data_IF_977808216849
#
_entry.id   IF_977808216849
#
_cell.length_a   1.000
_cell.length_b   1.000
_cell.length_c   1.000
_cell.angle_alpha   90.00
_cell.angle_beta   90.00
_cell.angle_gamma   90.00
#
_symmetry.space_group_name_H-M   'P 1'
#
loop_
_entity.id
_entity.type
_entity.pdbx_description
1 polymer ?
#
# COMPACT_ATOMS: atom_id res chain seq x y z
N UNK A 1 13.83 1.14 -16.99
CA UNK A 1 14.04 -0.36 -17.46
C UNK A 1 13.24 -0.24 -18.40
N UNK A 2 13.55 -1.83 -19.46
CA UNK A 2 13.01 -1.52 -20.64
C UNK A 2 11.56 -1.52 -20.62
N UNK A 3 11.28 -2.63 -19.94
CA UNK A 3 9.67 -3.23 -19.41
C UNK A 3 9.33 -1.48 -19.40
N UNK A 4 9.46 -1.16 -18.38
CA UNK A 4 8.77 0.41 -17.83
C UNK A 4 8.15 1.69 -19.41
N UNK A 5 9.13 1.79 -19.95
CA UNK A 5 9.42 2.81 -20.55
C UNK A 5 8.27 2.79 -21.91
N UNK A 6 7.90 1.92 -22.60
CA UNK A 6 6.69 1.98 -23.16
C UNK A 6 5.45 2.27 -22.39
N UNK A 7 5.23 1.63 -21.01
CA UNK A 7 3.99 1.63 -20.13
C UNK A 7 3.98 3.41 -20.05
N UNK A 8 5.14 4.39 -19.36
CA UNK A 8 5.09 5.27 -18.72
C UNK A 8 5.50 6.23 -20.01
N UNK A 9 5.99 6.27 -20.99
CA UNK A 9 5.90 6.72 -22.25
C UNK A 9 3.90 7.35 -22.82
N UNK A 10 3.63 5.93 -22.69
CA UNK A 10 2.09 5.91 -23.05
C UNK A 10 1.00 6.63 -22.45
N UNK A 11 1.17 6.46 -21.11
CA UNK A 11 0.55 6.92 -19.79
C UNK A 11 0.76 8.64 -19.48
N UNK A 12 2.25 9.28 -19.77
CA UNK A 12 2.58 9.94 -19.41
C UNK A 12 1.39 11.36 -19.62
N UNK A 13 0.88 11.38 -21.32
CA UNK A 13 0.43 12.27 -21.52
C UNK A 13 -1.18 12.54 -20.77
N UNK A 14 -1.78 11.32 -20.47
CA UNK A 14 -3.04 11.66 -19.63
C UNK A 14 -3.54 10.80 -18.10
N UNK A 15 -2.03 11.05 -17.44
CA UNK A 15 -2.22 11.08 -15.83
C UNK A 15 -2.03 12.18 -15.40
N UNK A 16 -2.57 12.34 -14.05
CA UNK A 16 -2.25 13.43 -13.42
C UNK A 16 -1.47 13.24 -12.11
N UNK A 17 -0.80 12.41 -11.39
CA UNK A 17 -0.26 11.39 -10.57
C UNK A 17 0.76 10.12 -11.20
N UNK A 18 1.64 9.60 -10.92
CA UNK A 18 2.15 8.67 -11.03
C UNK A 18 2.19 8.08 -9.62
N UNK A 19 0.93 6.51 -9.51
CA UNK A 19 1.24 5.78 -8.60
C UNK A 19 2.14 4.15 -8.56
N UNK A 20 3.25 3.78 -7.63
CA UNK A 20 3.62 2.74 -7.96
C UNK A 20 2.80 2.00 -6.76
N UNK A 21 2.26 1.00 -7.58
CA UNK A 21 1.09 0.14 -6.73
C UNK A 21 1.80 -1.35 -6.42
N UNK A 22 1.64 -1.60 -5.28
CA UNK A 22 1.86 -3.10 -4.60
C UNK A 22 2.94 -3.46 -4.97
N UNK A 23 3.69 -2.16 -4.08
CA UNK A 23 5.20 -3.04 -3.94
C UNK A 23 5.42 -3.85 -3.44
N UNK A 24 6.14 -4.93 -3.56
CA UNK A 24 6.62 -6.02 -2.59
C UNK A 24 7.92 -5.54 -1.58
N UNK A 25 8.68 -4.49 -2.54
CA UNK A 25 10.34 -4.70 -1.88
C UNK A 25 10.33 -2.92 -1.79
N UNK A 26 11.46 -2.64 -1.08
CA UNK A 26 11.59 -1.12 -0.96
C UNK A 26 13.38 -1.23 -2.88
N UNK A 27 13.52 -2.05 -3.11
CA UNK A 27 14.28 -2.54 -4.48
C UNK A 27 13.09 -1.88 -5.46
N UNK A 28 11.95 -2.87 -5.68
CA UNK A 28 11.25 -2.40 -7.09
C UNK A 28 10.69 -1.16 -6.93
N UNK A 29 10.44 -0.70 -5.72
CA UNK A 29 9.43 0.82 -5.48
C UNK A 29 11.30 2.05 -6.53
N UNK A 30 12.10 1.47 -5.81
CA UNK A 30 13.25 2.67 -6.34
C UNK A 30 13.56 2.24 -7.81
N UNK A 31 13.37 0.99 -8.20
CA UNK A 31 13.25 0.82 -9.86
C UNK A 31 12.74 1.48 -10.67
N UNK A 32 11.31 1.29 -10.56
CA UNK A 32 9.79 2.53 -10.85
C UNK A 32 10.25 3.42 -10.64
N UNK A 33 10.65 4.15 -9.75
CA UNK A 33 10.57 6.26 -9.24
C UNK A 33 12.33 6.27 -10.37
N UNK A 34 13.06 5.58 -10.42
CA UNK A 34 13.87 5.26 -11.47
C UNK A 34 14.19 6.06 -13.22
N UNK A 35 12.74 5.17 -13.41
CA UNK A 35 11.92 4.78 -14.29
C UNK A 35 10.85 5.78 -15.04
N UNK A 36 11.10 6.60 -14.39
CA UNK A 36 9.23 7.61 -14.36
C UNK A 36 9.97 9.07 -15.03
N UNK A 37 9.47 9.80 -15.42
CA UNK A 37 10.07 11.02 -16.22
C UNK A 37 10.14 11.93 -15.26
N UNK A 38 10.96 13.09 -14.89
CA UNK A 38 11.04 14.01 -14.39
C UNK A 38 9.40 15.11 -14.62
N UNK A 39 8.61 14.65 -15.47
CA UNK A 39 7.46 15.97 -15.71
C UNK A 39 6.67 16.49 -14.31
N UNK A 40 7.25 16.21 -13.06
CA UNK A 40 7.06 17.41 -11.83
C UNK A 40 5.63 17.37 -11.04
N UNK A 41 4.95 15.65 -12.38
CA UNK A 41 3.79 15.11 -11.44
C UNK A 41 4.37 14.23 -9.47
N UNK A 42 2.91 14.33 -9.35
CA UNK A 42 2.45 13.89 -8.13
C UNK A 42 3.41 12.73 -7.95
N UNK A 43 4.29 11.78 -6.82
CA UNK A 43 4.97 10.47 -6.45
C UNK A 43 4.12 9.45 -5.69
N UNK A 44 3.08 8.89 -5.96
CA UNK A 44 2.36 8.23 -4.59
C UNK A 44 3.16 6.78 -4.73
N UNK A 45 3.61 5.91 -3.95
CA UNK A 45 3.58 4.60 -3.50
C UNK A 45 3.02 3.81 -2.83
N UNK A 46 3.03 2.76 -3.02
CA UNK A 46 1.84 1.57 -2.18
C UNK A 46 2.65 0.23 -2.10
N UNK A 47 2.45 0.18 -0.59
CA UNK A 47 3.63 -1.53 -0.36
C UNK A 47 2.17 -2.63 -0.23
N UNK A 48 2.32 -3.37 -0.34
CA UNK A 48 1.97 -4.94 0.50
C UNK A 48 2.76 -5.61 1.52
N UNK A 49 2.03 -5.79 2.66
CA UNK A 49 2.46 -5.71 4.01
C UNK A 49 2.56 -7.82 3.82
N UNK A 50 3.28 -8.07 4.87
CA UNK A 50 3.54 -9.33 5.26
C UNK A 50 2.38 -9.54 6.20
N UNK A 51 1.32 -10.63 5.93
CA UNK A 51 -0.03 -10.60 7.19
C UNK A 51 0.38 -12.03 7.88
N UNK A 52 1.08 -12.58 7.84
CA UNK A 52 1.33 -13.98 8.70
C UNK A 52 1.32 -13.16 10.49
N UNK A 53 2.68 -12.25 10.55
CA UNK A 53 3.19 -12.05 11.80
C UNK A 53 2.53 -10.71 12.42
N UNK A 54 1.20 -10.90 13.13
CA UNK A 54 0.55 -9.62 13.77
C UNK A 54 1.29 -9.08 14.85
N UNK A 55 1.87 -9.68 15.48
CA UNK A 55 2.61 -8.98 17.35
C UNK A 55 3.97 -9.13 17.21
N UNK A 56 4.41 -8.45 15.62
CA UNK A 56 6.00 -8.02 15.64
C UNK A 56 6.04 -6.85 14.54
N UNK A 57 7.53 -6.60 14.39
CA UNK A 57 7.42 -5.07 13.74
C UNK A 57 7.13 -5.57 12.34
N UNK A 58 6.06 -4.56 11.86
CA UNK A 58 5.27 -4.43 10.90
C UNK A 58 6.58 -4.77 9.33
N UNK A 59 6.43 -5.89 8.44
CA UNK A 59 6.85 -5.78 7.71
C UNK A 59 6.22 -6.04 6.09
N UNK A 60 7.21 -5.30 5.37
CA UNK A 60 6.46 -5.27 4.08
C UNK A 60 6.66 -7.03 3.36
N UNK A 61 6.07 -7.26 2.11
CA UNK A 61 5.84 -8.52 1.86
C UNK A 61 7.35 -9.35 1.62
N UNK A 62 8.23 -8.80 0.92
CA UNK A 62 9.86 -8.70 1.18
C UNK A 62 10.70 -9.41 2.13
N UNK A 63 9.83 -8.65 3.59
CA UNK A 63 10.40 -9.16 5.15
C UNK A 63 11.38 -7.80 5.58
N UNK A 64 11.19 -6.82 4.59
CA UNK A 64 11.75 -5.35 5.13
C UNK A 64 11.33 -4.69 6.03
N UNK A 65 11.11 -4.28 7.01
CA UNK A 65 10.44 -3.18 8.23
C UNK A 65 9.94 -2.31 7.43
N UNK A 66 8.55 -1.89 7.71
CA UNK A 66 8.11 -0.58 7.36
C UNK A 66 8.58 0.69 7.79
N UNK A 67 9.57 0.77 9.06
CA UNK A 67 10.34 1.64 9.27
C UNK A 67 11.21 1.94 7.75
N UNK A 68 11.92 1.12 7.54
CA UNK A 68 13.03 1.41 6.56
C UNK A 68 12.04 1.60 4.78
N UNK A 69 10.88 1.26 4.75
CA UNK A 69 10.30 1.31 3.98
C UNK A 69 9.46 3.01 3.63
N UNK A 70 9.55 2.91 4.57
CA UNK A 70 9.01 4.97 5.08
C UNK A 70 10.39 5.92 4.82
N UNK A 71 11.27 5.42 4.93
CA UNK A 71 13.04 6.48 4.93
C UNK A 71 12.85 6.09 3.79
N UNK A 72 12.67 5.46 2.84
CA UNK A 72 13.05 5.10 1.00
C UNK A 72 11.94 6.18 0.45
N UNK A 73 10.71 5.55 0.91
CA UNK A 73 9.63 6.80 0.51
C UNK A 73 10.00 8.34 0.66
N UNK A 74 10.57 8.87 1.83
CA UNK A 74 10.98 9.99 2.08
C UNK A 74 11.84 10.56 0.85
N UNK A 75 12.90 9.63 1.11
CA UNK A 75 14.32 9.45 0.33
C UNK A 75 13.46 9.57 -1.79
N UNK A 76 12.54 9.37 -1.72
CA UNK A 76 11.92 9.10 -3.11
C UNK A 76 11.51 10.34 -3.56
N UNK A 77 11.30 10.98 -2.50
CA UNK A 77 9.92 12.39 -2.09
C UNK A 77 8.69 11.77 -2.96
N UNK A 78 7.94 10.61 -2.04
CA UNK A 78 6.86 10.17 -2.04
C UNK A 78 5.95 11.28 -1.19
N UNK A 79 4.44 11.65 -1.97
CA UNK A 79 3.78 12.30 -1.23
C UNK A 79 2.69 11.57 -0.59
N UNK A 80 2.33 10.70 -0.68
CA UNK A 80 1.73 9.46 -0.34
C UNK A 80 1.79 8.19 -0.34
N UNK A 81 2.35 7.93 0.65
CA UNK A 81 3.12 6.34 1.26
C UNK A 81 1.94 5.45 1.65
N UNK A 82 0.71 4.54 0.90
CA UNK A 82 -0.17 3.95 1.01
C UNK A 82 0.28 2.14 1.04
N UNK A 83 -0.86 1.69 1.96
CA UNK A 83 -0.51 0.21 2.14
C UNK A 83 -1.49 -0.46 1.78
N UNK A 84 -1.44 -1.44 0.42
CA UNK A 84 -2.81 -1.75 0.47
C UNK A 84 -2.46 -3.56 -0.26
N UNK A 85 -3.60 -4.45 -0.36
CA UNK A 85 -3.66 -5.94 -1.26
C UNK A 85 -3.00 -6.52 0.02
N UNK A 86 -3.31 -6.59 1.38
CA UNK A 86 -2.96 -7.19 2.84
C UNK A 86 -4.12 -7.02 4.19
N UNK A 87 -4.02 -8.22 5.16
CA UNK A 87 -5.09 -8.06 5.76
C UNK A 87 -5.68 -6.85 6.59
N UNK A 88 -6.77 -6.22 6.91
CA UNK A 88 -6.63 -5.45 7.68
C UNK A 88 -6.37 -5.24 8.76
N UNK A 89 -6.01 -6.61 9.50
CA UNK A 89 -5.08 -6.30 10.91
C UNK A 89 -4.01 -5.84 11.01
N UNK A 90 -2.93 -5.68 9.74
CA UNK A 90 -1.94 -5.59 9.52
C UNK A 90 -1.31 -4.29 9.38
N UNK A 91 -2.39 -3.59 8.82
CA UNK A 91 -2.29 -2.16 8.16
C UNK A 91 -1.99 -1.14 9.31
N UNK A 92 -2.45 -1.13 10.93
CA UNK A 92 -2.85 -0.52 11.51
C UNK A 92 -1.93 -0.48 11.94
N UNK A 93 -0.82 -1.01 12.72
CA UNK A 93 0.63 -1.50 12.84
C UNK A 93 1.88 -0.83 11.70
N UNK A 94 1.61 -0.58 10.26
CA UNK A 94 2.68 -0.67 9.48
C UNK A 94 1.70 1.51 9.46
N UNK A 95 1.12 1.71 9.32
CA UNK A 95 0.25 3.05 9.92
C UNK A 95 1.10 3.79 10.66
N UNK A 96 1.31 3.39 11.59
CA UNK A 96 2.33 3.85 13.11
C UNK A 96 3.75 3.94 12.86
N UNK A 97 3.70 3.12 12.27
CA UNK A 97 5.46 2.80 11.68
C UNK A 97 6.18 3.76 11.08
N UNK A 98 5.14 3.55 9.96
CA UNK A 98 5.35 4.75 8.61
C UNK A 98 5.20 6.23 9.15
N UNK A 99 4.00 6.62 10.01
CA UNK A 99 3.86 8.52 10.89
C UNK A 99 5.40 8.30 12.15
N UNK A 100 5.30 7.49 12.76
CA UNK A 100 6.64 7.57 13.20
C UNK A 100 8.17 8.01 12.79
N UNK A 101 8.39 7.20 11.77
CA UNK A 101 9.18 7.19 11.05
C UNK A 101 9.37 8.87 10.50
N UNK A 102 7.92 9.24 9.80
CA UNK A 102 7.93 10.45 9.09
C UNK A 102 8.25 11.79 10.24
N UNK A 103 7.68 11.67 10.94
CA UNK A 103 7.70 12.42 12.35
C UNK A 103 9.27 12.98 12.91
N UNK A 104 10.03 11.86 13.24
CA UNK A 104 11.43 11.77 13.70
C UNK A 104 12.27 12.55 11.97
N UNK A 105 12.03 12.00 11.16
CA UNK A 105 12.73 12.56 9.83
C UNK A 105 11.88 14.10 9.70
N UNK A 106 11.01 14.26 9.83
CA UNK A 106 10.31 16.08 9.77
C UNK A 106 10.24 15.90 8.00
N UNK A 107 9.34 14.91 7.69
CA UNK A 107 8.46 14.62 6.26
C UNK A 107 7.11 14.82 6.36
N UNK A 108 6.66 15.66 5.57
CA UNK A 108 5.58 16.12 5.44
C UNK A 108 4.77 14.84 4.15
N UNK A 109 4.50 13.42 4.45
CA UNK A 109 4.04 12.65 3.70
C UNK A 109 2.87 12.19 4.50
N UNK A 110 1.77 11.73 3.62
CA UNK A 110 -0.11 11.68 3.69
C UNK A 110 0.52 10.18 3.80
N UNK A 111 -0.55 9.11 4.47
CA UNK A 111 -0.34 8.12 4.45
C UNK A 111 -1.84 7.29 4.37
N UNK A 112 -2.04 6.38 3.59
CA UNK A 112 -3.32 5.93 3.44
C UNK A 112 -3.16 4.24 3.29
N UNK A 113 -4.07 3.68 3.20
CA UNK A 113 -5.07 2.45 3.34
C UNK A 113 -5.75 1.77 2.65
N UNK A 114 -5.70 0.93 1.77
CA UNK A 114 -6.82 -0.45 0.93
C UNK A 114 -6.65 -1.42 0.94
N UNK A 115 -7.45 -2.48 2.38
CA UNK A 115 -7.20 -4.09 2.40
C UNK A 115 -7.79 -4.70 1.21
N UNK A 116 -7.46 -5.87 0.90
CA UNK A 116 -8.19 -6.71 0.33
C UNK A 116 -9.22 -7.42 1.38
N UNK A 117 -10.70 -8.20 1.05
CA UNK A 117 -11.46 -8.98 0.97
C UNK A 117 -10.98 -10.63 1.31
N UNK A 118 -9.87 -11.44 0.82
CA UNK A 118 -9.59 -12.25 0.90
C UNK A 118 -8.54 -13.24 2.09
N UNK A 119 -9.26 -14.40 2.70
CA UNK A 119 -8.13 -14.66 3.92
C UNK A 119 -6.43 -14.49 3.44
N UNK A 120 -5.91 -14.78 4.27
CA UNK A 120 -4.47 -15.05 4.37
C UNK A 120 -4.27 -16.34 3.54
N UNK A 121 -3.49 -15.91 2.64
CA UNK A 121 -2.93 -16.97 1.49
C UNK A 121 -1.67 -17.35 1.92
N UNK A 122 -1.36 -19.17 2.21
CA UNK A 122 -0.71 -19.91 2.41
C UNK A 122 0.48 -19.58 1.62
N UNK A 123 2.12 -19.69 2.29
CA UNK A 123 3.03 -19.32 1.51
C UNK A 123 3.56 -20.33 0.27
N UNK A 124 2.57 -21.53 0.15
CA UNK A 124 2.66 -22.49 -0.65
C UNK A 124 1.78 -22.13 -1.90
N UNK A 125 0.66 -20.79 -1.48
CA UNK A 125 0.00 -20.52 -2.73
C UNK A 125 0.43 -20.23 -4.19
N UNK A 126 0.24 -20.65 -5.13
CA UNK A 126 0.52 -20.07 -6.30
C UNK A 126 -0.28 -19.34 -7.07
N UNK A 127 -0.05 -18.66 -8.05
CA UNK A 127 -1.19 -17.89 -8.77
C UNK A 127 -1.81 -18.74 -9.68
N UNK A 128 -3.56 -18.41 -10.26
CA UNK A 128 -4.36 -19.40 -10.19
C UNK A 128 -4.80 -20.41 -10.17
N UNK A 129 -4.45 -21.03 -8.43
CA UNK A 129 -4.93 -21.92 -7.97
C UNK A 129 -6.72 -21.97 -7.54
N UNK A 130 -7.13 -20.78 -7.92
CA UNK A 130 -8.44 -20.48 -7.75
C UNK A 130 -9.15 -18.69 -7.17
N UNK A 131 -10.42 -18.92 -6.70
CA UNK A 131 -10.55 -17.82 -5.90
C UNK A 131 -11.39 -18.60 -4.57
N UNK A 132 -10.53 -17.92 -3.50
CA UNK A 132 -10.75 -18.01 -2.03
C UNK A 132 -12.11 -17.11 -2.11
N UNK A 133 -13.44 -17.67 -1.39
CA UNK A 133 -14.55 -16.89 -0.57
C UNK A 133 -13.84 -15.75 0.06
N UNK A 134 -14.34 -14.66 -0.32
CA UNK A 134 -14.45 -13.38 0.61
C UNK A 134 -14.89 -13.79 1.90
N UNK A 135 -13.99 -13.03 3.06
CA UNK A 135 -13.69 -13.08 4.02
C UNK A 135 -15.68 -12.42 4.96
N UNK A 136 -16.66 -12.81 5.42
CA UNK A 136 -17.89 -13.09 5.99
C UNK A 136 -17.99 -11.68 6.43
N UNK A 137 -16.75 -11.07 7.87
CA UNK A 137 -16.85 -10.07 8.64
C UNK A 137 -15.97 -8.97 8.02
N UNK A 138 -15.42 -9.00 6.52
CA UNK A 138 -15.50 -7.57 5.63
C UNK A 138 -16.31 -7.49 5.16
N UNK A 139 -17.63 -7.47 5.46
CA UNK A 139 -18.83 -6.44 4.94
C UNK A 139 -18.73 -5.33 4.79
N UNK A 140 -19.79 -4.45 4.23
CA UNK A 140 -19.30 -2.99 4.33
C UNK A 140 -19.47 -2.38 5.92
N UNK A 141 -20.20 -3.07 6.77
CA UNK A 141 -19.81 -2.10 8.23
C UNK A 141 -18.37 -2.64 9.12
N UNK A 142 -18.01 -3.91 8.26
CA UNK A 142 -16.85 -4.69 9.26
C UNK A 142 -15.66 -3.45 8.10
N UNK A 143 -15.72 -3.51 7.44
CA UNK A 143 -14.81 -3.09 6.43
C UNK A 143 -14.70 -1.12 6.96
N UNK A 144 -15.72 -0.58 7.55
CA UNK A 144 -16.08 0.42 7.95
C UNK A 144 -15.05 0.45 9.46
N UNK A 145 -15.30 -0.22 10.34
CA UNK A 145 -14.66 -0.66 11.56
C UNK A 145 -13.19 -0.26 11.37
N UNK A 146 -12.24 -1.10 10.39
CA UNK A 146 -11.14 -1.05 10.07
C UNK A 146 -10.48 0.36 9.01
N UNK A 147 -11.54 1.03 8.20
CA UNK A 147 -11.05 2.48 7.76
C UNK A 147 -11.19 3.55 8.86
N UNK A 148 -12.36 3.10 10.19
CA UNK A 148 -12.13 4.29 10.70
C UNK A 148 -11.07 3.92 11.91
N UNK A 149 -10.58 2.92 12.13
CA UNK A 149 -9.25 2.92 12.79
C UNK A 149 -8.22 3.35 12.04
N UNK A 150 -8.08 2.85 10.96
CA UNK A 150 -7.21 3.48 10.01
C UNK A 150 -7.02 4.86 9.92
N UNK A 151 -8.05 5.57 9.79
CA UNK A 151 -8.46 7.36 9.97
C UNK A 151 -8.00 7.98 11.41
N UNK A 152 -8.10 7.17 12.51
CA UNK A 152 -7.87 7.78 13.71
C UNK A 152 -6.55 7.57 13.53
N UNK A 153 -5.49 6.43 13.41
CA UNK A 153 -3.92 6.52 13.36
C UNK A 153 -3.71 7.17 12.48
N UNK A 154 -4.18 8.21 11.57
CA UNK A 154 -3.71 9.29 10.66
C UNK A 154 -3.37 9.29 9.30
N UNK A 155 -4.52 7.49 8.87
CA UNK A 155 -4.76 7.66 7.24
C UNK A 155 -5.65 8.73 6.81
N UNK A 156 -5.11 9.23 5.93
CA UNK A 156 -6.20 10.55 5.02
C UNK A 156 -6.47 9.60 3.76
N UNK A 157 -5.64 8.97 3.10
CA UNK A 157 -6.60 8.13 1.99
C UNK A 157 -6.90 6.69 2.19
N UNK A 158 -8.38 6.75 2.48
CA UNK A 158 -8.81 5.25 2.85
C UNK A 158 -9.87 4.62 1.18
N UNK A 159 -9.31 3.69 0.97
CA UNK A 159 -10.36 2.78 -0.28
C UNK A 159 -10.17 1.13 -0.11
N UNK A 160 -10.34 0.59 -0.97
CA UNK A 160 -10.75 -0.83 -1.08
C UNK A 160 -9.52 -1.63 -2.09
N UNK A 161 -9.26 -2.81 -1.70
CA UNK A 161 -8.59 -3.73 -2.89
C UNK A 161 -9.38 -4.71 -3.35
N UNK A 162 -8.81 -5.86 -3.73
CA UNK A 162 -9.71 -7.07 -4.10
C UNK A 162 -10.62 -7.66 -3.15
N UNK A 163 -11.73 -7.39 -3.55
CA UNK A 163 -13.26 -8.20 -2.90
C UNK A 163 -13.86 -7.01 -1.83
N UNK A 164 -13.54 -5.65 -1.97
CA UNK A 164 -13.83 -4.75 -1.57
C UNK A 164 -14.42 -3.90 -2.62
N UNK A 165 -16.06 -3.33 -2.60
CA UNK A 165 -16.80 -2.83 -3.47
C UNK A 165 -17.50 -1.36 -3.06
N UNK A 166 -17.81 -1.21 -4.67
CA UNK A 166 -18.11 0.42 -4.10
C UNK A 166 -19.27 0.23 -2.80
N UNK A 167 -20.39 -0.51 -2.47
CA UNK A 167 -20.76 -0.87 -1.26
C UNK A 167 -20.49 -0.41 0.12
N UNK A 168 -18.80 -1.03 0.34
CA UNK A 168 -17.80 -0.61 1.13
C UNK A 168 -17.41 0.42 1.50
N UNK A 169 -17.13 1.34 0.10
CA UNK A 169 -16.87 2.74 -0.20
C UNK A 169 -17.79 4.04 0.38
N UNK A 170 -18.98 3.65 0.21
CA UNK A 170 -20.04 4.32 0.47
C UNK A 170 -20.70 4.73 2.01
N UNK A 171 -20.34 3.66 2.89
CA UNK A 171 -20.62 4.15 4.32
C UNK A 171 -20.20 4.97 5.05
#
# INVERSE_FOLDING_TARGET
SELLTPLVNGLAPHVDLWLAETQSSIAEARAIHAGLPKDGKPFWLSFTLKDEDTDEVPRLRSGEPVADAAEAAAQLGVQVLLFNCSQPEVIGAAIDAARATFERLGAAIQIGAYANAFPPQPKEATANDGLDPLRDDLDPPGYLHWAADWQARGASHLGGCCGIGPEHIAV
#
